data_IF_834920801951
#
_entry.id   IF_834920801951
#
_cell.length_a   1.000
_cell.length_b   1.000
_cell.length_c   1.000
_cell.angle_alpha   90.00
_cell.angle_beta   90.00
_cell.angle_gamma   90.00
#
_symmetry.space_group_name_H-M   'P 1'
#
loop_
_entity.id
_entity.type
_entity.pdbx_description
1 polymer ?
#
# COMPACT_ATOMS: atom_id res chain seq x y z
N UNK A 1 -7.54 -1.72 17.48
CA UNK A 1 -6.44 -1.06 17.82
C UNK A 1 -6.22 -1.43 18.90
N UNK A 2 -4.39 -2.19 19.45
CA UNK A 2 -3.97 -2.07 20.89
C UNK A 2 -3.63 -0.95 21.76
N UNK A 3 -2.95 -0.20 23.07
CA UNK A 3 -2.55 -0.10 23.23
C UNK A 3 -1.03 0.86 23.26
N UNK A 4 -0.78 -0.01 22.42
CA UNK A 4 0.83 0.35 21.73
C UNK A 4 1.02 0.99 20.60
N UNK A 5 0.09 0.15 19.59
CA UNK A 5 0.09 1.16 18.74
C UNK A 5 -0.41 2.29 18.41
N UNK A 6 -1.32 2.70 19.47
CA UNK A 6 -1.91 3.82 19.22
C UNK A 6 -0.99 4.96 19.89
N UNK A 7 0.04 4.39 21.18
CA UNK A 7 1.31 5.09 21.36
C UNK A 7 2.23 5.46 20.04
N UNK A 8 2.14 4.44 19.01
CA UNK A 8 3.45 4.60 18.17
C UNK A 8 2.69 5.04 17.49
N UNK A 9 1.44 5.18 17.15
CA UNK A 9 0.91 6.82 15.76
C UNK A 9 1.29 7.63 17.01
N UNK A 10 1.13 7.94 18.02
CA UNK A 10 1.64 9.68 18.83
C UNK A 10 2.92 9.78 18.62
N UNK A 11 4.02 8.64 18.74
CA UNK A 11 5.07 9.21 18.44
C UNK A 11 5.79 9.34 16.80
N UNK A 12 4.70 8.60 15.93
CA UNK A 12 5.40 9.03 14.58
C UNK A 12 4.56 10.21 14.21
N UNK A 13 3.57 10.94 14.75
CA UNK A 13 3.24 12.19 14.20
C UNK A 13 4.17 13.44 14.96
N UNK A 14 5.23 12.82 16.06
CA UNK A 14 6.62 14.17 15.80
C UNK A 14 7.55 13.80 15.37
N UNK A 15 7.29 13.13 14.44
CA UNK A 15 8.39 12.59 13.09
C UNK A 15 8.16 13.46 11.80
N UNK A 16 8.97 14.14 11.05
CA UNK A 16 9.08 14.35 10.06
C UNK A 16 8.57 13.07 9.13
N UNK A 17 8.17 13.54 7.92
CA UNK A 17 7.84 12.57 6.90
C UNK A 17 8.72 11.22 6.64
N UNK A 18 9.85 11.98 6.20
CA UNK A 18 11.07 10.95 5.40
C UNK A 18 11.73 10.08 7.21
N UNK A 19 11.56 10.92 8.27
CA UNK A 19 11.55 10.17 9.72
C UNK A 19 10.90 9.26 10.29
N UNK A 20 9.66 9.36 10.17
CA UNK A 20 8.43 8.14 10.33
C UNK A 20 8.69 7.15 9.35
N UNK A 21 9.05 7.69 8.02
CA UNK A 21 9.14 6.26 6.85
C UNK A 21 10.19 5.51 7.37
N UNK A 22 11.91 6.29 7.33
CA UNK A 22 12.74 5.45 7.68
C UNK A 22 12.53 4.17 9.02
N UNK A 23 11.65 5.16 9.91
CA UNK A 23 11.11 4.19 11.36
C UNK A 23 10.79 2.97 11.29
N UNK A 24 9.39 3.50 10.14
CA UNK A 24 8.75 2.42 9.66
C UNK A 24 9.27 1.10 8.99
N UNK A 25 10.20 1.07 8.19
CA UNK A 25 10.78 0.11 7.30
C UNK A 25 12.08 -0.32 8.30
N UNK A 26 12.33 0.20 9.54
CA UNK A 26 13.67 -0.39 10.04
C UNK A 26 12.68 -1.00 11.29
N UNK A 27 11.48 -0.70 11.33
CA UNK A 27 10.75 -1.51 12.88
C UNK A 27 10.19 -2.84 12.14
N UNK A 28 9.42 -2.59 11.28
CA UNK A 28 9.05 -3.42 10.50
C UNK A 28 9.04 -3.58 8.98
N UNK A 29 10.33 -4.32 9.07
CA UNK A 29 10.91 -4.27 7.72
C UNK A 29 10.01 -5.93 7.03
N UNK A 30 9.88 -5.97 5.89
CA UNK A 30 9.44 -6.81 4.92
C UNK A 30 9.55 -8.26 5.38
N UNK A 31 10.56 -8.71 5.88
CA UNK A 31 10.95 -10.09 6.57
C UNK A 31 10.80 -10.22 7.84
N UNK A 32 10.35 -9.55 8.32
CA UNK A 32 9.78 -9.42 10.08
C UNK A 32 8.55 -10.46 10.25
N UNK A 33 8.37 -11.07 11.10
CA UNK A 33 6.81 -11.89 11.55
C UNK A 33 6.14 -10.75 12.08
N UNK A 34 6.14 -9.49 12.13
CA UNK A 34 5.28 -8.68 12.33
C UNK A 34 5.41 -7.24 11.34
N UNK A 35 5.95 -7.23 10.37
CA UNK A 35 5.83 -6.50 9.10
C UNK A 35 4.53 -5.58 9.18
N UNK A 36 3.22 -6.50 9.40
CA UNK A 36 1.90 -6.28 8.75
C UNK A 36 1.30 -5.28 9.72
N UNK A 37 2.14 -4.74 10.84
CA UNK A 37 1.47 -3.59 11.88
C UNK A 37 1.86 -2.12 11.53
N UNK A 38 3.13 -2.16 10.06
CA UNK A 38 3.36 -1.15 9.49
C UNK A 38 1.98 -0.32 8.88
N UNK A 39 1.18 -1.55 7.77
CA UNK A 39 0.14 -1.77 7.45
C UNK A 39 -1.40 -0.99 8.18
N UNK A 40 -0.92 -1.52 9.32
CA UNK A 40 -2.00 -0.07 10.52
C UNK A 40 -1.45 0.86 10.98
N UNK A 41 -0.49 0.95 11.01
CA UNK A 41 0.18 2.04 11.61
C UNK A 41 0.02 3.54 10.12
N UNK A 42 0.11 2.95 8.73
CA UNK A 42 0.24 4.19 7.65
C UNK A 42 -0.59 5.18 7.52
N UNK A 43 -1.92 4.11 7.54
CA UNK A 43 -2.94 5.32 7.36
C UNK A 43 -3.66 6.53 8.72
N UNK A 44 -2.12 6.49 10.13
CA UNK A 44 -2.53 7.04 11.05
C UNK A 44 -1.75 8.46 10.86
N UNK A 45 -1.11 9.21 9.63
CA UNK A 45 -0.48 10.18 9.68
C UNK A 45 -0.57 10.56 8.11
N UNK A 46 -0.10 12.15 8.02
CA UNK A 46 -0.07 12.61 6.30
C UNK A 46 1.08 11.93 5.90
N UNK A 47 1.78 11.17 5.27
CA UNK A 47 2.62 11.68 4.09
C UNK A 47 2.92 12.27 2.87
N UNK A 48 4.29 13.02 2.66
CA UNK A 48 4.81 13.34 1.95
C UNK A 48 4.70 12.40 0.15
N UNK A 49 4.40 13.34 -0.39
CA UNK A 49 4.34 11.96 -1.87
C UNK A 49 6.10 11.38 -2.40
N UNK A 50 7.12 12.02 -1.72
CA UNK A 50 8.24 11.05 -2.08
C UNK A 50 8.24 9.87 -0.96
N UNK A 51 7.81 9.89 0.22
CA UNK A 51 7.72 8.56 1.18
C UNK A 51 6.18 8.05 1.18
N UNK A 52 5.28 8.52 0.68
CA UNK A 52 4.16 7.59 -0.29
C UNK A 52 4.26 6.54 -1.02
N UNK A 53 5.50 6.75 -1.89
CA UNK A 53 5.84 6.27 -3.22
C UNK A 53 7.24 5.09 -2.35
N UNK A 54 7.94 5.59 -1.49
CA UNK A 54 9.20 4.53 -1.02
C UNK A 54 8.39 3.70 -0.04
N UNK A 55 7.33 3.81 0.66
CA UNK A 55 6.93 2.86 1.86
C UNK A 55 5.86 1.89 0.50
N UNK A 56 5.60 2.49 -0.36
CA UNK A 56 4.71 1.45 -1.42
C UNK A 56 5.26 0.65 -1.76
N UNK A 57 6.47 1.03 -2.70
CA UNK A 57 7.47 0.61 -3.46
C UNK A 57 8.38 -0.88 -2.36
N UNK A 58 8.53 -0.36 -1.10
CA UNK A 58 8.96 -1.27 -0.20
C UNK A 58 7.68 -2.28 0.19
N UNK A 59 6.73 -2.09 0.58
CA UNK A 59 5.35 -2.98 1.55
C UNK A 59 5.12 -4.03 0.09
N UNK A 60 5.24 -3.17 -1.20
CA UNK A 60 3.99 -4.14 -2.51
C UNK A 60 5.58 -5.44 -2.26
N UNK A 61 6.31 -5.21 -2.37
CA UNK A 61 7.46 -6.75 -1.99
C UNK A 61 6.91 -7.60 -1.81
N UNK A 62 5.88 -7.92 -0.44
CA UNK A 62 5.27 -8.46 -0.36
C UNK A 62 3.81 -9.22 -0.32
N UNK A 63 3.38 -8.76 -1.76
CA UNK A 63 2.25 -8.70 -2.91
C UNK A 63 2.17 -10.02 -3.28
N UNK A 64 1.34 -11.05 -3.38
CA UNK A 64 -0.02 -10.15 -3.19
C UNK A 64 -0.34 -10.40 -1.18
N UNK A 65 -0.99 -9.48 -1.16
CA UNK A 65 -1.19 -9.60 0.18
C UNK A 65 -2.64 -10.93 0.67
N UNK A 66 -2.60 -11.09 1.64
CA UNK A 66 -3.62 -11.98 2.56
C UNK A 66 -4.82 -11.40 2.23
N UNK A 67 -5.25 -10.03 2.15
CA UNK A 67 -6.34 -9.50 2.40
C UNK A 67 -6.10 -8.33 1.66
N UNK A 68 -7.60 -7.38 1.36
CA UNK A 68 -7.86 -6.16 0.92
C UNK A 68 -7.09 -4.99 1.86
N UNK A 69 -6.82 -5.31 3.37
CA UNK A 69 -6.55 -3.96 4.20
C UNK A 69 -5.29 -3.35 4.04
N UNK A 70 -4.24 -4.18 3.06
CA UNK A 70 -2.87 -3.87 2.99
C UNK A 70 -2.95 -2.94 2.01
N UNK A 71 -4.09 -3.11 1.36
CA UNK A 71 -4.01 -2.19 0.07
C UNK A 71 -5.15 -1.15 0.11
N UNK A 72 -5.89 -1.15 1.37
CA UNK A 72 -6.88 0.27 1.84
C UNK A 72 -5.64 1.14 2.34
N UNK A 73 -4.53 0.31 3.67
CA UNK A 73 -4.42 0.82 4.03
C UNK A 73 -3.41 2.24 3.10
N UNK A 74 -2.72 1.78 1.66
CA UNK A 74 -2.15 2.93 1.04
C UNK A 74 -2.89 3.51 0.52
N UNK A 75 -3.96 2.80 -0.06
CA UNK A 75 -5.19 4.20 -1.01
C UNK A 75 -5.78 4.79 0.31
N UNK A 76 -5.95 5.23 1.20
CA UNK A 76 -6.20 5.80 2.35
C UNK A 76 -5.31 6.97 2.19
N UNK A 77 -3.79 6.75 1.78
CA UNK A 77 -2.76 8.38 2.22
C UNK A 77 -2.12 8.39 0.45
N UNK A 78 -2.83 7.52 -0.08
CA UNK A 78 -1.54 8.20 -1.96
C UNK A 78 -3.14 7.66 -2.44
N UNK A 79 -2.65 8.96 -4.31
CA UNK A 79 -3.94 8.67 -5.04
C UNK A 79 -3.33 7.18 -5.48
N UNK A 80 -4.89 7.20 -6.61
CA UNK A 80 -5.06 5.85 -7.14
C UNK A 80 -3.97 5.75 -8.34
N UNK A 81 -3.91 6.44 -8.91
CA UNK A 81 -2.33 6.62 -9.90
C UNK A 81 -1.60 6.28 -8.96
N UNK A 82 -1.25 6.96 -8.33
CA UNK A 82 0.30 6.34 -7.90
C UNK A 82 0.71 5.35 -7.36
N UNK A 83 -0.74 4.92 -6.41
CA UNK A 83 -0.71 3.41 -6.20
C UNK A 83 -0.37 2.57 -6.78
N UNK A 84 -1.27 2.24 -7.95
CA UNK A 84 -1.26 1.41 -9.43
C UNK A 84 0.47 1.50 -9.81
N UNK A 85 1.04 2.58 -10.27
CA UNK A 85 2.51 3.07 -10.34
C UNK A 85 3.55 1.80 -9.55
N UNK A 86 3.20 2.12 -8.24
CA UNK A 86 3.68 1.10 -7.53
C UNK A 86 3.71 -0.35 -7.52
N UNK A 87 2.35 -0.46 -7.17
CA UNK A 87 1.77 -2.08 -7.54
C UNK A 87 2.21 -2.21 -9.05
N UNK A 88 2.42 -1.89 -10.03
CA UNK A 88 3.15 -2.61 -11.32
C UNK A 88 4.03 -3.13 -11.31
N UNK A 89 4.89 -2.80 -10.13
CA UNK A 89 6.23 -3.05 -10.55
C UNK A 89 6.22 -4.11 -9.47
N UNK A 90 5.19 -4.34 -8.64
CA UNK A 90 4.93 -5.84 -7.64
C UNK A 90 4.42 -6.97 -8.02
N UNK A 91 3.46 -6.73 -9.40
CA UNK A 91 3.13 -7.99 -9.58
C UNK A 91 3.57 -9.06 -9.65
N UNK A 92 3.27 -10.37 -9.31
CA UNK A 92 3.80 -11.40 -9.16
C UNK A 92 3.56 -11.85 -10.59
N UNK A 93 4.49 -12.52 -11.39
CA UNK A 93 4.55 -13.50 -12.31
C UNK A 93 4.15 -14.78 -12.61
N UNK A 94 3.95 -15.44 -11.42
CA UNK A 94 2.53 -16.38 -11.52
C UNK A 94 1.59 -15.76 -11.11
N UNK A 95 0.55 -16.52 -12.82
CA UNK A 95 -1.04 -16.20 -13.03
C UNK A 95 -2.26 -15.95 -11.62
N UNK A 96 -1.95 -17.10 -10.40
CA UNK A 96 -2.74 -17.72 -10.19
C UNK A 96 -2.62 -16.70 -8.72
N UNK A 97 -1.25 -16.28 -9.00
CA UNK A 97 -1.13 -15.24 -7.19
C UNK A 97 -0.88 -13.57 -8.32
N UNK A 98 -1.47 -13.35 -9.14
CA UNK A 98 -1.32 -11.87 -10.07
C UNK A 98 -2.92 -11.79 -9.61
N UNK A 99 -3.56 -12.84 -10.09
CA UNK A 99 -5.37 -13.14 -9.89
C UNK A 99 -5.92 -12.75 -8.54
N UNK A 100 -4.85 -13.24 -7.72
CA UNK A 100 -5.61 -13.29 -6.02
C UNK A 100 -4.83 -11.98 -5.65
N UNK A 101 -4.35 -11.37 -6.31
CA UNK A 101 -3.31 -9.62 -6.20
C UNK A 101 -4.66 -8.95 -6.52
N UNK A 102 -5.44 -9.45 -7.92
CA UNK A 102 -6.04 -8.36 -8.31
C UNK A 102 -7.54 -8.63 -7.69
N UNK A 103 -7.91 -10.14 -7.03
CA UNK A 103 -9.12 -9.81 -6.05
C UNK A 103 -9.27 -9.72 -5.41
N UNK A 104 -8.03 -8.81 -4.56
CA UNK A 104 -8.49 -8.11 -3.36
C UNK A 104 -7.96 -6.78 -4.00
N UNK A 105 -6.88 -6.36 -5.10
CA UNK A 105 -6.89 -5.10 -4.85
C UNK A 105 -7.83 -4.14 -5.82
N UNK A 106 -8.80 -4.97 -6.46
CA UNK A 106 -9.51 -4.42 -7.06
C UNK A 106 -10.83 -3.38 -6.75
N UNK A 107 -11.64 -3.92 -5.46
CA UNK A 107 -12.61 -3.32 -4.80
C UNK A 107 -11.90 -2.17 -3.85
N UNK A 108 -10.50 -2.42 -3.58
CA UNK A 108 -10.30 -1.45 -3.01
C UNK A 108 -9.84 -0.02 -4.19
N UNK A 109 -9.48 -0.71 -5.33
CA UNK A 109 -9.02 0.60 -5.91
C UNK A 109 -10.65 1.13 -6.62
N UNK A 110 -11.20 0.77 -6.79
CA UNK A 110 -12.65 1.38 -7.57
C UNK A 110 -13.23 1.77 -6.22
N UNK A 111 -12.88 1.37 -4.87
CA UNK A 111 -13.71 2.18 -3.77
C UNK A 111 -13.42 3.40 -3.26
N UNK A 112 -11.62 3.47 -3.84
CA UNK A 112 -11.00 5.17 -3.63
C UNK A 112 -10.97 5.88 -4.74
N UNK A 113 -11.17 5.19 -6.29
CA UNK A 113 -11.16 6.07 -7.18
C UNK A 113 -12.49 7.08 -7.38
N UNK A 114 -11.51 8.44 -7.46
CA UNK A 114 -12.27 10.02 -7.14
C UNK A 114 -13.47 10.45 -8.57
N UNK A 115 -12.91 10.19 -9.67
CA UNK A 115 -13.39 10.31 -11.05
C UNK A 115 -12.98 9.21 -11.88
N UNK A 116 -13.32 9.49 -13.49
CA UNK A 116 -13.55 9.03 -14.51
C UNK A 116 -11.91 8.30 -14.72
N UNK A 117 -11.06 9.31 -14.63
CA UNK A 117 -9.65 9.08 -15.15
C UNK A 117 -9.24 8.14 -14.40
N UNK A 118 -9.64 7.95 -13.08
CA UNK A 118 -8.83 6.90 -12.10
C UNK A 118 -9.69 5.53 -12.16
N UNK A 119 -11.07 5.45 -12.83
CA UNK A 119 -11.29 4.17 -13.27
C UNK A 119 -10.82 3.91 -14.63
N UNK A 120 -10.50 4.55 -15.47
CA UNK A 120 -9.90 4.36 -16.46
C UNK A 120 -8.62 3.84 -16.29
N UNK A 121 -7.39 4.45 -15.52
CA UNK A 121 -6.48 3.94 -14.92
C UNK A 121 -5.98 2.74 -14.00
N UNK A 122 -7.37 1.95 -13.62
CA UNK A 122 -7.75 1.54 -13.07
C UNK A 122 -7.86 -0.33 -14.13
N UNK A 123 -8.68 0.46 -14.90
CA UNK A 123 -9.16 -0.63 -16.30
C UNK A 123 -8.06 -0.87 -17.27
N UNK A 124 -7.04 -0.27 -17.55
CA UNK A 124 -5.91 -0.29 -18.31
C UNK A 124 -4.90 -0.96 -16.92
N UNK A 125 -4.40 -0.77 -15.89
CA UNK A 125 -3.84 -1.39 -15.30
C UNK A 125 -4.44 -2.83 -14.92
N UNK A 126 -5.92 -3.45 -14.84
CA UNK A 126 -5.96 -4.66 -15.06
C UNK A 126 -6.19 -5.43 -15.93
N UNK A 127 -6.57 -4.65 -17.26
CA UNK A 127 -5.88 -5.46 -18.45
C UNK A 127 -5.00 -5.61 -18.81
N UNK A 128 -3.45 -4.91 -18.68
CA UNK A 128 -1.96 -5.26 -18.56
C UNK A 128 -2.05 -6.33 -17.75
N UNK A 129 -2.39 -6.93 -16.71
CA UNK A 129 -2.22 -7.79 -16.13
C UNK A 129 -2.61 -8.78 -15.89
N UNK A 130 -3.78 -8.83 -16.79
CA UNK A 130 -4.62 -10.18 -17.23
C UNK A 130 -3.98 -10.84 -19.08
N UNK A 131 -3.59 -9.50 -19.46
CA UNK A 131 -3.31 -9.88 -20.63
C UNK A 131 -1.69 -10.69 -21.13
N UNK A 132 -1.18 -10.81 -19.81
CA UNK A 132 0.40 -11.14 -19.34
C UNK A 132 -0.31 -12.96 -19.14
#
# INVERSE_FOLDING_TARGET
MDARLTSLCKEMLKMSSEQAAAWLMSEYPIDSGNWSEALVLLPHRSWKKPEQKLLADYYFKNAPFSSGKGYEAFASVMSIKLMILCVKSAVPKDPARSNLMLYYLIPVLERFAKNESDRIAINDFVYNVLAK
#
